data_IF_658468061618
#
_entry.id   IF_658468061618
#
_cell.length_a   1.000
_cell.length_b   1.000
_cell.length_c   1.000
_cell.angle_alpha   90.00
_cell.angle_beta   90.00
_cell.angle_gamma   90.00
#
_symmetry.space_group_name_H-M   'P 1'
#
loop_
_entity.id
_entity.type
_entity.pdbx_description
1 polymer ?
#
# COMPACT_ATOMS: atom_id res chain seq x y z
N UNK A 1 -3.20 23.42 11.71
CA UNK A 1 -4.30 22.18 10.76
C UNK A 1 -2.78 21.14 10.99
N UNK A 2 -3.61 19.53 11.10
CA UNK A 2 -2.84 18.34 11.10
C UNK A 2 -3.35 18.18 9.73
N UNK A 3 -1.81 17.61 9.16
CA UNK A 3 -1.77 16.51 7.83
C UNK A 3 -1.50 15.53 7.90
N UNK A 4 -2.20 14.72 7.10
CA UNK A 4 -2.02 12.99 7.25
C UNK A 4 -0.87 12.84 6.76
N UNK A 5 -0.13 11.56 7.67
CA UNK A 5 1.40 11.27 7.38
C UNK A 5 1.05 10.76 5.56
N UNK A 6 2.15 11.02 5.23
CA UNK A 6 2.89 10.01 4.37
C UNK A 6 3.03 8.82 3.83
N UNK A 7 1.85 8.20 3.43
CA UNK A 7 2.11 6.96 3.83
C UNK A 7 2.36 6.17 2.20
N UNK A 8 2.66 6.91 1.47
CA UNK A 8 3.54 6.46 0.36
C UNK A 8 4.26 5.06 -0.12
N UNK A 9 4.24 4.12 -0.32
CA UNK A 9 5.27 2.94 -0.31
C UNK A 9 4.39 1.81 0.28
N UNK A 10 3.23 2.32 1.14
CA UNK A 10 2.89 1.26 1.74
C UNK A 10 2.00 0.29 1.57
N UNK A 11 1.69 -0.58 1.89
CA UNK A 11 1.08 -1.74 0.97
C UNK A 11 0.12 -2.01 2.24
N UNK A 12 -1.58 -2.00 1.51
CA UNK A 12 -2.45 -1.83 2.78
C UNK A 12 -3.82 -3.16 1.85
N UNK A 13 -4.79 -3.51 2.59
CA UNK A 13 -5.99 -4.44 2.14
C UNK A 13 -7.04 -3.44 2.43
N UNK A 14 -7.54 -3.22 1.33
CA UNK A 14 -8.85 -2.96 1.78
C UNK A 14 -10.12 -3.36 2.54
N UNK A 15 -10.29 -2.79 3.08
CA UNK A 15 -11.53 -3.19 4.15
C UNK A 15 -12.89 -3.54 4.02
N UNK A 16 -13.27 -2.09 2.48
CA UNK A 16 -14.79 -1.92 2.71
C UNK A 16 -15.00 -1.36 0.93
N UNK A 17 -16.16 -1.48 0.21
CA UNK A 17 -16.47 -1.24 -0.98
C UNK A 17 -16.07 -2.21 -1.87
N UNK A 18 -15.95 -1.84 -2.71
CA UNK A 18 -16.05 -2.65 -4.30
C UNK A 18 -14.47 -3.90 -4.13
N UNK A 19 -13.54 -2.67 -3.77
CA UNK A 19 -12.01 -3.42 -3.91
C UNK A 19 -11.85 -4.40 -2.52
N UNK A 20 -12.89 -4.82 -1.71
CA UNK A 20 -12.79 -5.38 -0.48
C UNK A 20 -11.90 -6.41 -0.30
N UNK A 21 -10.74 -6.87 0.54
CA UNK A 21 -10.11 -8.04 0.50
C UNK A 21 -8.75 -7.57 -0.87
N UNK A 22 -8.66 -6.67 -1.80
CA UNK A 22 -7.63 -6.66 -2.86
C UNK A 22 -6.30 -5.48 -1.66
N UNK A 23 -5.24 -6.33 -2.35
CA UNK A 23 -4.07 -6.41 -1.84
C UNK A 23 -3.99 -4.77 -2.87
N UNK A 24 -3.37 -3.27 -2.21
CA UNK A 24 -2.79 -2.19 -3.08
C UNK A 24 -1.66 -1.66 -2.53
N UNK A 25 -1.01 -1.03 -3.62
CA UNK A 25 0.01 -0.08 -2.62
C UNK A 25 -0.50 1.51 -2.65
N UNK A 26 -0.15 1.93 -1.78
CA UNK A 26 0.06 3.76 -1.59
C UNK A 26 0.85 4.49 -2.78
N UNK A 27 0.15 4.85 -3.35
CA UNK A 27 0.59 5.53 -4.62
C UNK A 27 1.00 6.59 -4.00
N UNK A 28 0.11 7.47 -3.25
CA UNK A 28 0.05 9.06 -3.07
C UNK A 28 -0.88 9.03 -1.60
N UNK A 29 -1.00 10.44 -2.01
CA UNK A 29 -1.79 11.32 -0.60
C UNK A 29 -2.33 12.18 -1.19
N UNK A 30 -4.09 11.85 -0.53
CA UNK A 30 -4.53 13.07 -1.07
C UNK A 30 -5.08 13.79 -0.04
N UNK A 31 -3.99 15.18 0.20
CA UNK A 31 -3.98 16.20 1.53
C UNK A 31 -5.44 16.56 1.76
N UNK A 32 -5.95 16.95 0.72
CA UNK A 32 -7.50 17.74 0.80
C UNK A 32 -8.41 17.02 0.95
N UNK A 33 -8.31 15.88 0.86
CA UNK A 33 -9.05 14.97 1.09
C UNK A 33 -9.37 13.85 2.62
N UNK A 34 -7.92 14.07 2.55
CA UNK A 34 -7.11 13.10 3.87
C UNK A 34 -7.57 11.66 3.11
N UNK A 35 -7.25 11.12 1.76
CA UNK A 35 -7.12 10.05 1.34
C UNK A 35 -6.18 9.08 0.93
N UNK A 36 -6.00 7.69 1.03
CA UNK A 36 -5.18 6.69 0.32
C UNK A 36 -5.48 7.22 -0.83
N UNK A 37 -4.53 7.43 -1.99
CA UNK A 37 -4.66 6.71 -3.35
C UNK A 37 -3.94 5.54 -4.07
N UNK A 38 -4.77 4.40 -3.67
CA UNK A 38 -4.66 3.10 -4.21
C UNK A 38 -3.99 2.53 -5.58
N UNK A 39 -3.03 1.64 -5.80
CA UNK A 39 -3.34 1.12 -6.88
C UNK A 39 -2.25 -0.37 -6.87
N UNK A 40 -3.01 -0.79 -7.82
CA UNK A 40 -2.25 -2.40 -8.04
C UNK A 40 -1.91 -2.72 -9.14
N UNK A 41 -1.95 -2.13 -9.99
CA UNK A 41 -1.20 -2.02 -11.56
C UNK A 41 -2.20 -2.98 -12.25
N UNK A 42 -3.34 -3.48 -12.00
CA UNK A 42 -3.79 -4.42 -12.71
C UNK A 42 -5.61 -3.64 -12.61
N UNK A 43 -6.35 -3.67 -11.54
CA UNK A 43 -7.71 -3.27 -11.22
C UNK A 43 -7.48 -1.81 -11.30
N UNK A 44 -6.85 -1.29 -10.36
CA UNK A 44 -6.47 -0.02 -10.39
C UNK A 44 -5.24 0.23 -10.69
N UNK A 45 -4.79 1.24 -12.24
CA UNK A 45 -3.66 1.48 -12.70
C UNK A 45 -3.10 2.87 -11.71
N UNK A 46 -1.60 2.93 -11.95
CA UNK A 46 -0.99 3.70 -11.39
C UNK A 46 -1.13 5.20 -11.77
N UNK A 47 -2.07 5.32 -12.71
CA UNK A 47 -2.40 6.86 -13.95
C UNK A 47 -3.85 7.05 -12.94
N UNK A 48 -4.77 6.44 -12.65
CA UNK A 48 -6.19 6.56 -11.95
C UNK A 48 -6.33 5.56 -10.45
N UNK A 49 -5.16 5.69 -9.56
CA UNK A 49 -5.57 5.31 -8.36
C UNK A 49 -6.89 5.60 -7.64
N UNK A 50 -7.47 4.22 -7.03
CA UNK A 50 -8.73 4.46 -6.26
C UNK A 50 -8.21 5.57 -4.77
N UNK A 51 -9.09 6.28 -4.47
CA UNK A 51 -8.69 7.34 -3.67
C UNK A 51 -9.72 6.53 -2.33
N UNK A 52 -8.99 6.04 -1.11
CA UNK A 52 -9.80 5.54 -0.08
C UNK A 52 -9.48 6.04 1.21
N UNK A 53 -10.36 6.00 2.19
CA UNK A 53 -10.33 6.70 3.52
C UNK A 53 -9.41 5.41 4.01
N UNK A 54 -8.46 6.10 4.97
CA UNK A 54 -7.55 5.44 6.08
C UNK A 54 -8.53 4.22 6.98
N UNK A 55 -9.66 4.70 7.28
CA UNK A 55 -10.58 3.46 8.13
C UNK A 55 -10.93 2.48 7.27
N UNK A 56 -10.84 2.28 5.79
CA UNK A 56 -11.66 1.22 4.84
C UNK A 56 -10.44 0.24 4.45
N UNK A 57 -8.92 0.41 5.14
CA UNK A 57 -7.96 -0.21 4.63
C UNK A 57 -7.24 -0.52 5.99
N UNK A 58 -6.95 -1.71 5.84
CA UNK A 58 -5.61 -2.55 7.05
C UNK A 58 -4.26 -2.30 6.14
N UNK A 59 -3.57 -1.87 7.15
CA UNK A 59 -2.40 -1.44 6.52
C UNK A 59 -1.29 -2.49 7.08
N UNK A 60 -0.76 -3.35 6.21
CA UNK A 60 -0.19 -4.46 6.02
C UNK A 60 1.41 -4.18 6.53
N UNK A 61 2.32 -3.79 5.43
CA UNK A 61 3.54 -3.07 5.51
C UNK A 61 3.58 -2.01 5.55
N UNK A 62 4.69 -1.11 5.94
CA UNK A 62 5.74 0.06 5.83
C UNK A 62 6.64 -0.24 5.02
N UNK A 63 6.93 0.25 4.45
CA UNK A 63 8.20 0.96 3.67
C UNK A 63 9.41 0.79 4.53
N UNK A 64 10.62 0.32 4.12
CA UNK A 64 12.02 0.42 4.72
C UNK A 64 12.11 2.15 5.07
N UNK A 65 12.57 2.67 5.75
CA UNK A 65 13.30 3.82 5.68
C UNK A 65 12.85 5.38 6.66
N UNK A 66 12.35 6.20 6.42
CA UNK A 66 11.63 7.02 6.97
C UNK A 66 9.66 7.26 6.57
N UNK A 67 9.02 7.22 7.67
CA UNK A 67 7.73 7.35 7.52
C UNK A 67 7.12 7.49 8.81
N UNK A 68 5.91 7.37 9.14
CA UNK A 68 4.98 7.40 10.29
C UNK A 68 5.13 6.01 10.93
N UNK A 69 6.42 6.35 11.94
CA UNK A 69 6.01 4.97 12.40
C UNK A 69 5.56 4.85 14.17
N UNK A 70 4.81 5.67 14.19
CA UNK A 70 3.83 5.85 15.46
C UNK A 70 2.60 4.76 14.83
N UNK A 71 2.47 4.17 13.40
CA UNK A 71 1.61 3.20 13.40
C UNK A 71 2.51 1.89 12.57
N UNK A 72 1.63 0.85 13.47
CA UNK A 72 2.45 -0.43 13.24
C UNK A 72 1.71 -1.00 12.79
N UNK A 73 2.35 -1.73 11.32
CA UNK A 73 1.81 -2.36 10.32
C UNK A 73 1.91 -4.01 10.61
N UNK A 74 0.78 -4.64 10.54
CA UNK A 74 0.52 -5.94 10.40
C UNK A 74 1.30 -6.83 10.34
N UNK A 75 2.31 -6.72 9.00
CA UNK A 75 3.47 -7.50 8.44
C UNK A 75 4.46 -6.74 8.88
N UNK A 76 4.66 -5.87 9.13
CA UNK A 76 6.31 -5.07 9.61
C UNK A 76 6.42 -4.52 8.33
N UNK A 77 7.95 -4.42 7.61
CA UNK A 77 8.11 -3.65 6.94
C UNK A 77 8.52 -4.84 5.98
N UNK A 78 8.34 -3.94 4.47
CA UNK A 78 8.74 -4.44 3.66
C UNK A 78 9.56 -3.31 2.83
N UNK A 79 10.48 -4.05 1.64
CA UNK A 79 11.10 -3.37 0.95
C UNK A 79 11.64 -4.12 -0.46
N UNK A 80 11.27 -2.93 -1.38
CA UNK A 80 11.37 -3.48 -2.83
C UNK A 80 11.57 -2.23 -3.53
N UNK A 81 12.38 -2.58 -4.55
CA UNK A 81 13.18 -1.45 -5.75
C UNK A 81 11.59 -0.44 -6.15
N UNK A 82 10.42 -1.39 -6.44
CA UNK A 82 9.43 -0.21 -6.89
C UNK A 82 9.08 0.34 -6.03
N UNK A 83 9.36 0.22 -4.83
CA UNK A 83 8.29 0.67 -3.63
C UNK A 83 9.60 2.19 -3.07
N UNK A 84 10.73 1.76 -2.97
CA UNK A 84 12.10 2.69 -2.94
C UNK A 84 11.46 3.96 -4.45
N UNK A 85 11.11 3.37 -5.46
CA UNK A 85 10.99 4.35 -6.17
C UNK A 85 10.12 5.59 -5.90
N UNK A 86 9.10 5.11 -5.59
CA UNK A 86 7.48 5.42 -5.56
C UNK A 86 8.30 6.42 -4.28
N UNK A 87 8.43 6.02 -2.97
CA UNK A 87 8.91 7.14 -2.07
C UNK A 87 9.85 8.19 -2.38
N UNK A 88 10.76 8.05 -3.81
CA UNK A 88 11.41 9.39 -4.05
C UNK A 88 10.76 10.09 -4.59
N UNK A 89 9.33 9.85 -5.25
CA UNK A 89 8.75 11.06 -5.84
C UNK A 89 8.75 9.93 -7.03
N UNK A 90 9.60 9.12 -8.10
CA UNK A 90 9.32 8.41 -8.77
C UNK A 90 8.03 8.02 -9.85
N UNK A 91 7.49 7.95 -10.43
CA UNK A 91 6.71 7.21 -11.11
C UNK A 91 6.83 5.62 -10.94
N UNK A 92 5.48 4.48 -10.63
CA UNK A 92 5.69 3.53 -11.07
C UNK A 92 4.75 3.15 -12.26
N UNK A 93 5.46 2.22 -13.09
CA UNK A 93 4.51 1.30 -13.88
C UNK A 93 3.27 0.52 -13.20
N UNK A 94 2.64 -0.12 -13.98
CA UNK A 94 1.70 -0.89 -13.62
C UNK A 94 2.42 -2.24 -12.96
N UNK A 95 2.89 -2.37 -14.30
CA UNK A 95 4.12 -3.69 -14.23
C UNK A 95 4.89 -4.11 -12.91
N UNK A 96 5.53 -2.69 -12.35
CA UNK A 96 6.20 -2.61 -11.63
C UNK A 96 5.67 -2.84 -10.61
N UNK A 97 4.21 -1.99 -10.21
CA UNK A 97 3.51 -2.65 -9.37
C UNK A 97 3.29 -3.93 -9.20
N UNK A 98 2.62 -4.43 -9.87
CA UNK A 98 1.91 -5.69 -9.82
C UNK A 98 3.04 -6.81 -9.47
N UNK A 99 4.74 -6.27 -9.88
CA UNK A 99 5.57 -7.29 -9.31
C UNK A 99 5.91 -7.15 -8.05
N UNK A 100 5.71 -5.45 -7.27
CA UNK A 100 6.35 -5.32 -6.12
C UNK A 100 4.52 -5.79 -4.97
N UNK A 101 3.26 -5.86 -5.45
CA UNK A 101 2.74 -6.95 -4.74
C UNK A 101 2.78 -8.23 -4.48
N UNK A 102 3.47 -8.80 -6.16
CA UNK A 102 3.48 -10.43 -5.90
C UNK A 102 4.41 -11.00 -4.80
N UNK A 103 5.65 -9.82 -5.19
CA UNK A 103 6.85 -10.36 -3.65
C UNK A 103 6.27 -9.85 -2.43
N UNK A 104 5.45 -9.23 -2.16
CA UNK A 104 4.55 -8.97 -0.86
C UNK A 104 3.97 -10.34 -1.05
N UNK A 105 3.31 -10.66 -1.54
CA UNK A 105 2.29 -12.08 -1.49
C UNK A 105 3.30 -13.34 -0.90
N UNK A 106 4.24 -12.69 -1.41
CA UNK A 106 5.31 -14.88 -1.02
C UNK A 106 5.99 -14.49 -0.36
N UNK A 107 6.36 -12.98 0.74
CA UNK A 107 6.72 -12.89 1.57
C UNK A 107 6.00 -13.49 2.30
N UNK A 108 4.35 -13.06 2.72
CA UNK A 108 3.16 -13.36 3.19
C UNK A 108 2.64 -14.60 3.47
N UNK A 109 3.05 -15.34 2.11
CA UNK A 109 2.49 -17.06 1.98
C UNK A 109 3.58 -17.64 3.35
N UNK A 110 5.06 -17.30 3.30
CA UNK A 110 5.76 -17.79 4.99
C UNK A 110 4.96 -17.65 6.58
N UNK A 111 3.88 -16.87 6.35
CA UNK A 111 3.85 -15.97 7.61
C UNK A 111 2.46 -16.48 7.92
N UNK A 112 2.30 -17.17 8.97
CA UNK A 112 0.90 -17.71 9.71
C UNK A 112 -0.53 -16.54 9.88
N UNK A 113 0.29 -15.53 9.96
CA UNK A 113 -0.98 -14.49 9.85
C UNK A 113 -1.80 -14.37 8.66
N UNK A 114 -0.93 -14.65 7.50
CA UNK A 114 -1.94 -14.92 6.54
C UNK A 114 -2.51 -15.78 6.39
N UNK A 115 -1.93 -17.25 6.52
CA UNK A 115 -2.62 -18.47 6.58
C UNK A 115 -4.06 -18.88 7.07
N UNK A 116 -4.24 -17.95 8.36
CA UNK A 116 -5.38 -17.96 9.30
C UNK A 116 -6.92 -17.32 8.19
N UNK A 117 -6.57 -17.33 7.29
CA UNK A 117 -8.00 -16.50 6.16
C UNK A 117 -8.10 -17.35 5.50
N UNK A 118 -7.93 -18.74 5.19
CA UNK A 118 -8.45 -19.55 4.55
C UNK A 118 -9.17 -20.54 4.96
#
# INVERSE_FOLDING_TARGET
MSTMPDYTGWIVRATAGRDKGGLFCVVGVDQARKRLLLADGKRRKYARPKAKDLYHVELLARPCGKGPHYVEPLAGEFDHPGIQKLKQGEALSDKALRRALAAFRDQLGGMTLWQKTT
#
